data_IF_225326681492
#
_entry.id   IF_225326681492
#
_cell.length_a   1.000
_cell.length_b   1.000
_cell.length_c   1.000
_cell.angle_alpha   90.00
_cell.angle_beta   90.00
_cell.angle_gamma   90.00
#
_symmetry.space_group_name_H-M   'P 1'
#
loop_
_entity.id
_entity.type
_entity.pdbx_description
1 polymer ?
#
# COMPACT_ATOMS: atom_id res chain seq x y z
N UNK A 1 24.67 -13.04 5.04
CA UNK A 1 23.31 -13.07 4.54
C UNK A 1 22.23 -14.24 5.31
N UNK A 2 21.90 -13.85 6.36
CA UNK A 2 21.44 -14.83 7.13
C UNK A 2 19.46 -15.28 6.09
N UNK A 3 19.63 -16.03 5.55
CA UNK A 3 18.31 -16.22 4.38
C UNK A 3 17.25 -16.43 5.83
N UNK A 4 15.98 -15.39 6.33
CA UNK A 4 14.99 -15.15 7.11
C UNK A 4 14.24 -15.85 6.22
N UNK A 5 13.22 -16.58 6.48
CA UNK A 5 12.10 -16.47 5.59
C UNK A 5 10.82 -15.82 5.30
N UNK A 6 10.19 -15.34 4.64
CA UNK A 6 9.03 -13.96 4.30
C UNK A 6 7.96 -14.67 5.19
N UNK A 7 7.37 -13.73 6.32
CA UNK A 7 6.26 -13.99 6.80
C UNK A 7 6.26 -14.70 7.83
N UNK A 8 7.81 -14.61 8.46
CA UNK A 8 7.71 -15.57 9.99
C UNK A 8 8.31 -14.05 11.02
N UNK A 9 8.41 -14.64 12.10
CA UNK A 9 8.59 -13.79 13.27
C UNK A 9 9.64 -14.23 14.11
N UNK A 10 10.61 -13.40 14.19
CA UNK A 10 12.23 -14.03 14.62
C UNK A 10 12.24 -13.14 16.23
N UNK A 11 12.77 -14.04 16.66
CA UNK A 11 13.19 -13.73 18.17
C UNK A 11 14.50 -13.59 18.11
N UNK A 12 14.67 -12.27 18.93
CA UNK A 12 16.51 -11.79 19.02
C UNK A 12 16.53 -10.36 19.76
N UNK A 13 17.57 -9.90 19.53
CA UNK A 13 18.56 -8.59 20.32
C UNK A 13 18.56 -7.63 19.40
N UNK A 14 18.33 -6.47 19.62
CA UNK A 14 19.09 -5.04 18.86
C UNK A 14 19.80 -4.77 19.94
N UNK A 15 20.99 -4.83 19.46
CA UNK A 15 22.38 -4.72 19.82
C UNK A 15 23.04 -3.34 18.71
N UNK A 16 23.81 -2.41 19.84
CA UNK A 16 24.40 -1.47 19.16
C UNK A 16 26.04 -1.95 18.62
N UNK A 17 26.12 -2.17 17.50
CA UNK A 17 27.05 -2.54 16.37
C UNK A 17 28.61 -1.87 16.87
N UNK A 18 28.18 -0.36 17.50
CA UNK A 18 29.93 0.38 17.81
C UNK A 18 30.25 -0.20 19.03
N UNK A 19 29.18 -0.30 20.00
CA UNK A 19 29.40 -0.42 21.21
C UNK A 19 29.75 -2.04 21.84
N UNK A 20 28.82 -3.04 20.88
CA UNK A 20 27.96 -4.09 21.69
C UNK A 20 26.88 -3.94 22.76
N UNK A 21 26.25 -3.20 23.47
CA UNK A 21 25.50 -3.28 24.08
C UNK A 21 24.26 -3.89 23.56
N UNK A 22 23.33 -4.66 24.16
CA UNK A 22 22.16 -4.44 23.81
C UNK A 22 21.45 -3.47 24.80
N UNK A 23 20.39 -3.32 23.60
CA UNK A 23 19.93 -2.26 23.87
C UNK A 23 17.92 -2.82 24.32
N UNK A 24 17.44 -3.89 23.46
CA UNK A 24 16.45 -4.28 24.23
C UNK A 24 16.42 -5.89 23.27
N UNK A 25 15.03 -6.70 23.90
CA UNK A 25 14.86 -8.21 23.61
C UNK A 25 13.81 -8.11 22.79
N UNK A 26 13.79 -8.26 21.28
CA UNK A 26 12.51 -7.65 20.78
C UNK A 26 12.38 -9.22 19.88
N UNK A 27 11.17 -8.77 19.05
CA UNK A 27 10.32 -9.90 17.66
C UNK A 27 11.01 -8.80 16.85
N UNK A 28 10.93 -9.69 15.46
CA UNK A 28 11.32 -9.14 14.38
C UNK A 28 10.63 -9.47 13.12
N UNK A 29 9.42 -9.15 12.66
CA UNK A 29 8.45 -9.58 11.72
C UNK A 29 9.43 -9.51 10.46
N UNK A 30 9.57 -10.47 9.42
CA UNK A 30 10.16 -10.19 8.19
C UNK A 30 9.46 -10.37 7.01
N UNK A 31 8.97 -9.48 6.22
CA UNK A 31 8.21 -9.82 5.15
C UNK A 31 8.56 -9.39 3.85
N UNK A 32 8.85 -10.14 2.89
CA UNK A 32 9.38 -10.18 1.84
C UNK A 32 8.94 -9.53 0.65
N UNK A 33 8.97 -8.58 -0.45
CA UNK A 33 8.42 -8.23 -1.39
C UNK A 33 7.81 -9.92 -2.20
N UNK A 34 6.56 -9.44 -3.11
CA UNK A 34 5.58 -8.44 -3.16
C UNK A 34 4.21 -8.68 -1.85
N UNK A 35 4.58 -9.65 -1.20
CA UNK A 35 3.18 -9.84 -0.32
C UNK A 35 3.65 -8.86 1.02
N UNK A 36 3.55 -7.64 0.76
CA UNK A 36 3.85 -6.82 1.47
C UNK A 36 2.95 -5.33 1.65
N UNK A 37 2.53 -4.47 2.28
CA UNK A 37 1.71 -3.41 2.07
C UNK A 37 2.18 -2.46 1.28
N UNK A 38 3.48 -2.26 1.05
CA UNK A 38 4.16 -1.39 0.15
C UNK A 38 4.47 -2.15 -1.02
N UNK A 39 3.93 -3.68 -1.24
CA UNK A 39 5.32 -4.22 -2.20
C UNK A 39 6.73 -4.28 -2.27
N UNK A 40 7.23 -3.87 -1.06
CA UNK A 40 8.20 -3.74 -1.06
C UNK A 40 9.02 -4.54 0.41
N UNK A 41 10.10 -5.31 0.21
CA UNK A 41 10.47 -6.00 2.01
C UNK A 41 10.27 -5.14 2.88
N UNK A 42 9.56 -5.47 3.71
CA UNK A 42 9.20 -4.88 5.42
C UNK A 42 9.74 -5.70 6.45
N UNK A 43 10.30 -4.96 7.23
CA UNK A 43 10.60 -5.49 8.75
C UNK A 43 10.00 -4.65 9.79
N UNK A 44 9.42 -5.19 10.58
CA UNK A 44 8.57 -4.59 11.93
C UNK A 44 9.54 -4.78 13.26
N UNK A 45 9.75 -4.17 13.98
CA UNK A 45 10.80 -4.76 15.13
C UNK A 45 9.77 -4.13 16.51
N UNK A 46 8.80 -5.42 17.34
CA UNK A 46 8.08 -5.11 18.11
C UNK A 46 9.12 -5.10 19.17
N UNK A 47 9.17 -4.46 19.87
CA UNK A 47 10.12 -3.75 21.28
C UNK A 47 9.52 -3.73 22.59
N UNK A 48 9.87 -3.65 23.63
CA UNK A 48 9.13 -3.30 24.75
C UNK A 48 8.77 -1.85 24.95
N UNK A 49 7.96 -1.79 25.05
CA UNK A 49 6.96 -0.51 24.99
C UNK A 49 7.21 0.64 26.07
N UNK A 50 8.28 0.67 26.27
CA UNK A 50 8.91 2.00 27.53
C UNK A 50 9.80 3.10 26.04
N UNK A 51 9.08 5.02 25.99
CA UNK A 51 9.65 5.60 25.59
C UNK A 51 11.07 5.65 25.18
N UNK A 52 11.89 5.04 26.20
CA UNK A 52 13.17 5.20 25.90
C UNK A 52 13.94 4.20 25.22
N UNK A 53 13.52 2.67 25.15
CA UNK A 53 14.00 2.24 24.19
C UNK A 53 13.39 1.77 23.07
N UNK A 54 11.91 2.75 22.81
CA UNK A 54 11.60 2.96 21.44
C UNK A 54 12.29 4.30 20.69
N UNK A 55 12.60 4.84 21.33
CA UNK A 55 13.39 5.79 20.86
C UNK A 55 15.03 5.55 21.01
N UNK A 56 15.86 4.93 21.68
CA UNK A 56 17.15 4.51 21.60
C UNK A 56 17.22 3.47 20.02
N UNK A 57 16.15 2.01 20.16
CA UNK A 57 15.95 1.89 18.90
C UNK A 57 16.02 2.22 17.34
N UNK A 58 15.22 3.57 17.61
CA UNK A 58 14.43 4.57 16.58
C UNK A 58 15.66 5.36 15.99
N UNK A 59 16.49 5.73 17.17
CA UNK A 59 18.02 6.40 17.21
C UNK A 59 19.21 5.62 16.49
N UNK A 60 19.02 4.47 16.81
CA UNK A 60 19.84 3.40 16.18
C UNK A 60 20.08 2.79 14.89
N UNK A 61 18.46 2.84 13.96
CA UNK A 61 18.09 2.30 12.94
C UNK A 61 18.75 4.01 11.84
N UNK A 62 18.12 5.21 12.48
CA UNK A 62 19.12 6.13 11.75
C UNK A 62 20.28 6.78 11.89
N UNK A 63 21.02 6.03 13.00
CA UNK A 63 22.37 6.44 12.71
C UNK A 63 22.88 5.36 11.28
N UNK A 64 21.79 4.07 11.25
CA UNK A 64 22.31 3.08 10.47
C UNK A 64 22.09 3.50 9.31
N UNK A 65 21.62 4.15 8.60
CA UNK A 65 21.31 4.68 7.44
C UNK A 65 19.98 4.65 7.05
N UNK A 66 19.06 4.38 7.81
CA UNK A 66 17.64 4.58 7.93
C UNK A 66 17.11 5.91 7.62
N UNK A 67 16.39 6.67 7.30
CA UNK A 67 15.42 7.99 7.12
C UNK A 67 13.98 7.57 8.27
N UNK A 68 13.73 8.61 8.93
CA UNK A 68 12.26 8.85 9.16
C UNK A 68 11.11 8.77 7.54
N UNK A 69 9.91 8.21 7.65
CA UNK A 69 9.06 8.21 6.89
C UNK A 69 8.82 9.68 6.51
N UNK A 70 8.01 10.01 5.52
CA UNK A 70 6.92 11.43 5.41
C UNK A 70 5.66 10.77 5.58
N UNK A 71 4.93 12.13 6.49
CA UNK A 71 2.90 11.41 6.86
C UNK A 71 2.95 10.98 5.49
N UNK A 72 1.96 9.86 5.39
CA UNK A 72 1.49 8.85 4.51
C UNK A 72 2.71 8.30 3.46
N UNK A 73 3.55 8.54 3.23
CA UNK A 73 4.50 7.47 2.51
C UNK A 73 4.12 5.95 2.33
N UNK A 74 4.17 5.28 3.58
CA UNK A 74 3.83 3.99 3.17
C UNK A 74 2.62 3.74 2.14
N UNK A 75 1.38 4.53 2.42
CA UNK A 75 0.13 4.46 1.35
C UNK A 75 0.63 5.51 0.47
N UNK A 76 1.31 6.07 -0.12
CA UNK A 76 2.00 6.51 -1.64
C UNK A 76 2.65 5.06 -2.03
N UNK A 77 3.96 4.93 -1.13
CA UNK A 77 4.39 3.50 -1.68
C UNK A 77 3.84 2.53 -2.11
N UNK A 78 2.51 2.60 -1.64
CA UNK A 78 1.71 1.44 -1.87
C UNK A 78 0.85 1.71 -2.92
N UNK A 79 0.44 2.70 -3.28
CA UNK A 79 -0.21 3.15 -4.56
C UNK A 79 0.75 3.30 -5.99
N UNK A 80 1.99 3.66 -5.45
CA UNK A 80 2.89 3.58 -6.64
C UNK A 80 3.34 2.41 -7.35
N UNK A 81 3.33 1.23 -6.45
CA UNK A 81 3.62 0.07 -6.74
C UNK A 81 3.04 -1.15 -7.22
N UNK A 82 1.64 0.29 -7.25
CA UNK A 82 0.17 -0.60 -8.08
C UNK A 82 -0.37 -1.48 -7.16
N UNK A 83 -0.03 -1.57 -5.43
CA UNK A 83 -1.15 -2.49 -4.47
C UNK A 83 -2.53 -2.14 -4.59
N UNK A 84 -2.78 -0.45 -4.41
CA UNK A 84 -4.35 0.13 -4.04
C UNK A 84 -3.76 1.31 -5.58
N UNK A 85 -5.55 1.38 -5.58
CA UNK A 85 -5.70 2.62 -6.61
C UNK A 85 -5.99 4.09 -5.66
N UNK A 86 -5.97 5.10 -6.09
CA UNK A 86 -5.84 6.45 -5.91
C UNK A 86 -7.18 6.08 -4.67
N UNK A 87 -8.45 6.03 -5.06
CA UNK A 87 -9.31 6.00 -4.17
C UNK A 87 -9.18 5.73 -2.97
N UNK A 88 -8.71 4.29 -3.23
CA UNK A 88 -8.09 3.02 -1.88
C UNK A 88 -7.12 4.32 -0.86
N UNK A 89 -6.24 4.26 -1.99
CA UNK A 89 -5.40 5.43 -0.76
C UNK A 89 -6.17 6.60 -0.31
N UNK A 90 -7.01 7.19 -0.31
CA UNK A 90 -8.02 8.22 -0.03
C UNK A 90 -8.60 7.39 1.37
N UNK A 91 -9.20 6.44 0.91
CA UNK A 91 -10.17 6.24 1.85
C UNK A 91 -8.97 5.04 3.21
N UNK A 92 -7.92 4.91 3.09
CA UNK A 92 -6.58 4.67 4.60
C UNK A 92 -6.94 6.38 5.38
N UNK A 93 -6.67 7.29 5.10
CA UNK A 93 -6.93 8.68 5.69
C UNK A 93 -8.42 8.91 6.39
N UNK A 94 -9.62 8.58 5.51
CA UNK A 94 -10.87 8.54 6.12
C UNK A 94 -11.04 7.42 7.47
N UNK A 95 -10.49 6.10 6.93
CA UNK A 95 -10.49 5.14 8.53
C UNK A 95 -9.79 5.48 9.56
N UNK A 96 -8.97 6.53 9.43
CA UNK A 96 -7.82 7.17 10.79
C UNK A 96 -8.98 8.21 11.13
N UNK A 97 -9.10 9.25 10.39
CA UNK A 97 -9.98 10.02 10.74
C UNK A 97 -11.33 9.83 11.17
N UNK A 98 -11.89 8.59 10.99
CA UNK A 98 -13.65 8.66 11.07
C UNK A 98 -13.92 8.73 12.60
N UNK A 99 -14.80 9.71 13.26
CA UNK A 99 -15.30 9.80 14.08
C UNK A 99 -16.32 9.04 14.34
N UNK A 100 -17.10 8.19 13.57
CA UNK A 100 -18.70 7.74 13.60
C UNK A 100 -18.17 6.29 13.29
N UNK A 101 -18.87 4.96 13.71
CA UNK A 101 -18.65 3.51 12.78
C UNK A 101 -19.41 4.08 12.06
N UNK A 102 -20.52 4.66 11.04
CA UNK A 102 -21.19 4.55 10.01
C UNK A 102 -19.52 4.99 8.94
N UNK A 103 -19.34 6.22 8.96
CA UNK A 103 -17.99 6.85 8.30
C UNK A 103 -16.90 5.85 8.49
N UNK A 104 -16.33 5.35 9.73
CA UNK A 104 -15.59 3.83 9.05
C UNK A 104 -16.04 2.48 8.37
N UNK A 105 -17.05 1.89 8.14
CA UNK A 105 -17.49 1.30 7.91
C UNK A 105 -17.78 1.61 6.21
N UNK A 106 -18.07 2.88 5.42
CA UNK A 106 -17.90 3.22 4.22
C UNK A 106 -16.60 3.59 3.95
N UNK A 107 -15.22 3.77 4.70
CA UNK A 107 -14.14 3.75 4.90
C UNK A 107 -13.60 2.89 3.91
N UNK A 108 -14.02 1.45 4.62
CA UNK A 108 -13.69 0.28 4.64
C UNK A 108 -13.77 -0.20 3.06
N UNK A 109 -15.36 -0.34 3.10
CA UNK A 109 -16.16 -0.66 1.94
C UNK A 109 -15.06 0.25 0.88
N UNK A 110 -14.54 1.38 1.01
CA UNK A 110 -14.05 1.78 -0.04
C UNK A 110 -12.35 1.31 -0.69
N UNK A 111 -11.86 1.40 0.66
CA UNK A 111 -10.70 0.39 0.80
C UNK A 111 -10.77 -0.58 0.11
N UNK A 112 -11.96 -1.69 0.37
CA UNK A 112 -11.81 -2.99 -0.25
C UNK A 112 -11.97 -3.14 -1.82
N UNK A 113 -12.76 -1.81 -2.84
CA UNK A 113 -12.11 -1.17 -4.25
C UNK A 113 -13.78 -1.30 -4.46
N UNK A 114 -14.55 -1.27 -3.65
CA UNK A 114 -16.14 -1.00 -3.98
C UNK A 114 -15.99 -0.19 -5.39
N UNK A 115 -15.97 1.21 -5.27
CA UNK A 115 -15.99 1.74 -6.25
C UNK A 115 -14.82 1.81 -7.41
N UNK A 116 -14.16 1.32 -7.62
CA UNK A 116 -13.02 1.05 -8.95
C UNK A 116 -14.05 -0.08 -9.82
N UNK A 117 -14.58 -1.26 -8.84
CA UNK A 117 -15.49 -2.49 -9.53
C UNK A 117 -16.39 -1.51 -10.53
N UNK A 118 -17.09 -0.35 -9.71
CA UNK A 118 -18.36 0.26 -9.96
C UNK A 118 -18.14 0.87 -11.19
N UNK A 119 -16.89 1.54 -11.73
CA UNK A 119 -15.97 2.70 -12.38
C UNK A 119 -15.94 1.48 -13.62
N UNK A 120 -15.37 0.43 -13.14
CA UNK A 120 -14.63 -0.19 -14.29
C UNK A 120 -15.91 -1.36 -15.03
N UNK A 121 -16.84 -1.08 -14.95
CA UNK A 121 -18.42 -1.81 -14.83
C UNK A 121 -19.27 -0.80 -15.96
N UNK A 122 -18.90 0.91 -15.69
CA UNK A 122 -19.92 1.85 -16.22
C UNK A 122 -18.82 1.82 -17.69
N UNK A 123 -17.66 1.76 -17.13
CA UNK A 123 -16.48 1.73 -18.31
C UNK A 123 -16.82 1.12 -19.91
N UNK A 124 -16.68 -0.55 -19.04
CA UNK A 124 -16.95 -1.32 -20.24
C UNK A 124 -18.54 -1.40 -20.91
N UNK A 125 -19.36 -0.49 -20.46
CA UNK A 125 -20.58 -0.66 -21.02
C UNK A 125 -20.30 0.51 -22.07
N UNK A 126 -20.25 1.56 -21.56
CA UNK A 126 -19.37 2.87 -22.65
C UNK A 126 -18.82 2.02 -24.14
N UNK A 127 -17.97 1.45 -23.35
CA UNK A 127 -16.84 1.00 -24.72
C UNK A 127 -17.38 0.05 -25.55
N UNK A 128 -18.29 -0.61 -24.92
CA UNK A 128 -19.56 -1.91 -25.74
C UNK A 128 -20.44 -1.15 -26.89
N UNK A 129 -21.31 0.26 -26.23
CA UNK A 129 -21.84 1.01 -27.28
C UNK A 129 -21.08 1.70 -28.15
N UNK A 130 -19.53 2.45 -28.05
CA UNK A 130 -18.67 2.92 -28.87
C UNK A 130 -19.03 2.19 -30.18
N UNK A 131 -18.36 1.41 -30.49
CA UNK A 131 -18.84 0.55 -31.76
C UNK A 131 -19.82 0.92 -32.81
N UNK A 132 -20.90 0.36 -31.96
CA UNK A 132 -21.79 0.49 -32.60
C UNK A 132 -21.97 1.77 -33.36
N UNK A 133 -21.82 3.20 -33.32
CA UNK A 133 -21.74 4.19 -33.71
C UNK A 133 -20.67 4.48 -34.75
N UNK A 134 -19.86 3.75 -34.84
CA UNK A 134 -18.82 3.76 -35.95
C UNK A 134 -19.42 3.41 -37.52
N UNK A 135 -20.34 2.04 -37.11
CA UNK A 135 -20.70 1.27 -38.32
C UNK A 135 -21.97 1.86 -39.00
N UNK A 136 -22.48 3.17 -38.66
CA UNK A 136 -23.67 3.82 -39.13
C UNK A 136 -23.27 4.67 -39.86
N UNK A 137 -21.82 5.06 -39.89
CA UNK A 137 -21.25 6.05 -40.83
C UNK A 137 -20.82 6.10 -42.35
N UNK A 138 -20.50 4.54 -42.51
CA UNK A 138 -19.76 4.02 -43.69
C UNK A 138 -20.40 3.76 -44.81
N UNK A 139 -21.97 3.79 -44.99
CA UNK A 139 -22.58 3.34 -45.97
C UNK A 139 -23.25 4.53 -46.85
N UNK A 140 -22.90 5.88 -47.30
CA UNK A 140 -23.45 6.73 -47.89
C UNK A 140 -22.43 7.23 -48.46
N UNK A 141 -21.73 6.43 -49.78
CA UNK A 141 -21.32 7.06 -51.19
C UNK A 141 -21.09 5.77 -52.04
N UNK A 142 -21.90 5.38 -52.78
CA UNK A 142 -21.42 5.44 -54.64
C UNK A 142 -22.59 4.79 -54.61
N UNK A 143 -23.08 5.78 -55.94
CA UNK A 143 -23.77 5.15 -57.03
C UNK A 143 -23.63 6.50 -57.61
N UNK A 144 -22.63 6.45 -58.52
CA UNK A 144 -22.94 7.41 -59.79
C UNK A 144 -22.58 6.75 -60.84
N UNK A 145 -24.14 6.70 -61.43
CA UNK A 145 -24.20 5.89 -63.03
C UNK A 145 -23.26 6.56 -64.20
N UNK A 146 -23.17 6.07 -64.86
CA UNK A 146 -22.65 6.99 -66.22
C UNK A 146 -24.05 6.28 -66.78
#
# INVERSE_FOLDING_TARGET
>A
MTQVASHTINYGHIVDPASGQVIDEVMASVMLAPKTFTKEDTVEINCHGGIVVTNDILQLLLANGARMADPGEFTKRAFVNGRIDLTQAESVMDIIRAKTDKARQVAVKQLEGGLLTEIRALRQEILDVWPMSKSTSTTLNMTKKK
#
